data_IF_758108486646
#
_entry.id   IF_758108486646
#
_cell.length_a   1.000
_cell.length_b   1.000
_cell.length_c   1.000
_cell.angle_alpha   90.00
_cell.angle_beta   90.00
_cell.angle_gamma   90.00
#
_symmetry.space_group_name_H-M   'P 1'
#
loop_
_entity.id
_entity.type
_entity.pdbx_description
1 polymer ?
#
# COMPACT_ATOMS: atom_id res chain seq x y z
N UNK A 1 -0.10 -16.79 -15.29
CA UNK A 1 0.46 -15.41 -15.08
C UNK A 1 1.13 -14.71 -13.81
N UNK A 2 2.19 -14.02 -13.80
CA UNK A 2 3.10 -13.11 -13.45
C UNK A 2 1.73 -12.37 -12.18
N UNK A 3 2.36 -12.34 -10.93
CA UNK A 3 0.66 -11.23 -10.65
C UNK A 3 1.87 -9.76 -9.91
N UNK A 4 0.85 -8.85 -10.63
CA UNK A 4 1.00 -7.46 -10.47
C UNK A 4 1.27 -7.39 -9.34
N UNK A 5 2.58 -6.39 -9.50
CA UNK A 5 3.33 -6.03 -8.33
C UNK A 5 2.57 -4.48 -8.21
N UNK A 6 2.10 -4.13 -6.75
CA UNK A 6 1.83 -2.70 -6.69
C UNK A 6 2.26 -2.59 -4.80
N UNK A 7 2.74 -1.38 -4.52
CA UNK A 7 3.28 -0.33 -3.43
C UNK A 7 2.07 0.40 -2.87
N UNK A 8 1.22 0.25 -2.35
CA UNK A 8 0.00 1.56 -1.62
C UNK A 8 0.71 1.90 -0.04
N UNK A 9 0.57 3.36 0.27
CA UNK A 9 0.92 4.12 0.95
C UNK A 9 -0.16 3.92 1.98
N UNK A 10 -0.34 4.13 3.22
CA UNK A 10 -1.76 4.47 3.55
C UNK A 10 -1.45 4.22 4.85
N UNK A 11 -2.25 5.39 6.00
CA UNK A 11 -2.37 4.81 7.34
C UNK A 11 -2.60 3.94 8.06
N UNK A 12 -2.82 3.08 9.61
CA UNK A 12 -3.34 2.27 10.21
C UNK A 12 -5.16 2.15 10.17
N UNK A 13 -5.62 2.14 8.99
CA UNK A 13 -7.03 2.05 8.86
C UNK A 13 -7.65 0.89 8.89
N UNK A 14 -8.28 0.44 9.92
CA UNK A 14 -8.73 -1.20 10.66
C UNK A 14 -9.13 -1.92 9.76
N UNK A 15 -9.51 -1.32 8.84
CA UNK A 15 -10.38 -2.30 7.49
C UNK A 15 -8.95 -2.79 6.86
N UNK A 16 -7.85 -2.23 6.73
CA UNK A 16 -7.03 -2.63 5.59
C UNK A 16 -6.04 -3.94 7.17
N UNK A 17 -6.28 -3.56 8.07
CA UNK A 17 -5.63 -4.41 9.20
C UNK A 17 -5.87 -5.93 8.82
N UNK A 18 -6.63 -6.84 8.36
CA UNK A 18 -6.68 -8.50 7.61
C UNK A 18 -5.60 -8.29 6.19
N UNK A 19 -5.25 -7.02 5.69
CA UNK A 19 -4.71 -7.01 4.77
C UNK A 19 -2.86 -7.48 5.44
N UNK A 20 -2.84 -6.49 6.10
CA UNK A 20 -1.54 -6.18 7.12
C UNK A 20 -1.12 -7.54 7.55
N UNK A 21 -2.20 -8.34 8.38
CA UNK A 21 -1.63 -9.17 9.42
C UNK A 21 -1.86 -10.25 7.93
N UNK A 22 -2.30 -11.03 6.94
CA UNK A 22 -1.84 -11.87 6.02
C UNK A 22 -3.13 -12.35 6.27
N UNK A 23 -4.04 -12.16 6.95
CA UNK A 23 -5.44 -12.93 7.21
C UNK A 23 -6.70 -13.05 5.87
N UNK A 24 -6.11 -12.06 4.80
CA UNK A 24 -6.48 -11.81 3.64
C UNK A 24 -5.83 -11.60 2.34
N UNK A 25 -5.45 -12.16 1.53
CA UNK A 25 -4.63 -11.68 0.17
C UNK A 25 -5.47 -11.52 -1.25
N UNK A 26 -5.01 -10.35 -1.52
CA UNK A 26 -5.53 -9.69 -2.91
C UNK A 26 -5.18 -10.87 -3.83
N UNK A 27 -6.48 -11.30 -5.06
CA UNK A 27 -6.30 -12.43 -5.97
C UNK A 27 -5.38 -11.12 -7.29
N UNK A 28 -4.34 -12.09 -7.97
CA UNK A 28 -3.68 -11.25 -9.36
C UNK A 28 -2.64 -9.89 -9.14
N UNK A 29 -2.91 -10.11 -7.31
CA UNK A 29 -1.85 -8.61 -7.21
C UNK A 29 -0.69 -9.59 -6.20
N UNK A 30 0.55 -8.70 -6.19
CA UNK A 30 1.79 -9.22 -5.08
C UNK A 30 1.51 -7.37 -4.28
N UNK A 31 0.97 -7.27 -3.77
CA UNK A 31 0.81 -6.06 -2.84
C UNK A 31 1.69 -5.80 -1.74
N UNK A 32 2.16 -4.62 -1.69
CA UNK A 32 2.94 -4.11 -1.22
C UNK A 32 1.74 -3.41 -0.10
N UNK A 33 1.78 -3.19 1.12
CA UNK A 33 1.16 -2.11 2.19
C UNK A 33 1.92 -1.59 2.94
N UNK A 34 2.40 -0.45 2.35
CA UNK A 34 3.10 0.33 4.07
C UNK A 34 2.73 1.22 4.55
N UNK A 35 3.00 1.83 5.75
CA UNK A 35 2.18 2.61 7.13
C UNK A 35 2.87 3.96 6.65
N UNK A 36 2.25 4.87 6.19
CA UNK A 36 3.04 6.29 5.66
C UNK A 36 1.88 7.46 6.30
N UNK A 37 2.32 8.08 7.86
CA UNK A 37 1.09 9.63 7.86
C UNK A 37 1.11 9.82 6.53
N UNK A 38 -0.33 10.71 6.42
CA UNK A 38 -0.63 11.85 5.32
C UNK A 38 -0.32 12.60 4.77
N UNK A 39 0.44 13.48 5.73
CA UNK A 39 1.64 14.34 5.36
C UNK A 39 3.00 14.14 4.59
N UNK A 40 3.56 12.95 5.44
CA UNK A 40 5.01 12.36 4.42
C UNK A 40 4.23 11.48 3.41
N UNK A 41 3.61 10.44 2.98
CA UNK A 41 3.08 10.48 2.13
C UNK A 41 2.77 10.79 0.57
N UNK A 42 2.02 11.98 0.97
CA UNK A 42 1.61 12.90 -0.31
C UNK A 42 2.69 13.55 -0.37
N UNK A 43 3.70 13.88 0.23
CA UNK A 43 4.86 14.56 -0.19
C UNK A 43 5.89 14.29 -0.93
N UNK A 44 6.14 12.46 -0.46
CA UNK A 44 6.69 11.62 -0.87
C UNK A 44 6.32 10.90 -2.34
N UNK A 45 4.69 11.36 -2.64
CA UNK A 45 4.22 10.43 -3.97
C UNK A 45 4.37 11.40 -5.07
N UNK A 46 3.64 12.92 -4.36
CA UNK A 46 3.67 13.96 -5.41
C UNK A 46 5.63 14.41 -5.83
N UNK A 47 6.56 14.18 -4.93
CA UNK A 47 7.62 14.77 -5.57
C UNK A 47 8.80 13.30 -6.22
N UNK A 48 8.59 12.14 -5.76
CA UNK A 48 9.22 11.07 -6.01
C UNK A 48 8.34 9.93 -6.99
N UNK A 49 7.20 9.95 -6.61
CA UNK A 49 6.78 8.88 -7.28
C UNK A 49 6.90 7.87 -6.13
N UNK A 50 6.74 7.67 -5.14
CA UNK A 50 7.73 6.92 -4.29
C UNK A 50 6.76 5.12 -4.02
N UNK A 51 5.49 5.49 -4.37
CA UNK A 51 4.28 4.43 -4.51
C UNK A 51 3.67 4.15 -5.79
N UNK A 52 3.04 3.17 -6.24
CA UNK A 52 1.80 3.22 -6.69
C UNK A 52 0.21 3.97 -6.69
N UNK A 53 0.47 3.96 -5.58
CA UNK A 53 -0.78 5.28 -4.89
C UNK A 53 -0.87 5.54 -3.17
N UNK A 54 -1.33 6.70 -2.91
CA UNK A 54 -1.30 6.89 -1.32
C UNK A 54 -2.88 7.54 -1.21
#
# INVERSE_FOLDING_TARGET
MAKLKLTVACDRYDYLQPLREGKIQPEGIDLNLVTVESGVRHQRMAHYGEYDGC
#
